data_IF_502105857405
#
_entry.id   IF_502105857405
#
_cell.length_a   1.000
_cell.length_b   1.000
_cell.length_c   1.000
_cell.angle_alpha   90.00
_cell.angle_beta   90.00
_cell.angle_gamma   90.00
#
_symmetry.space_group_name_H-M   'P 1'
#
loop_
_entity.id
_entity.type
_entity.pdbx_description
1 polymer ?
#
# COMPACT_ATOMS: atom_id res chain seq x y z
N UNK A 1 -2.30 -7.56 -27.81
CA UNK A 1 -2.70 -6.82 -27.02
C UNK A 1 -1.91 -6.34 -25.96
N UNK A 2 -0.92 -5.20 -25.53
CA UNK A 2 0.07 -5.47 -23.68
C UNK A 2 -0.95 -5.16 -22.97
N UNK A 3 -1.37 -6.08 -22.11
CA UNK A 3 -1.53 -6.28 -20.90
C UNK A 3 -0.57 -5.03 -19.82
N UNK A 4 -1.09 -4.61 -19.20
CA UNK A 4 -0.31 -3.05 -18.55
C UNK A 4 -0.77 -3.84 -16.96
N UNK A 5 0.49 -4.96 -16.03
CA UNK A 5 0.35 -5.45 -14.96
C UNK A 5 0.03 -4.19 -13.82
N UNK A 6 -1.59 -4.35 -12.90
CA UNK A 6 -1.53 -3.48 -11.72
C UNK A 6 -0.36 -4.26 -10.86
N UNK A 7 -0.05 -2.99 -10.48
CA UNK A 7 0.54 -3.58 -9.04
C UNK A 7 0.41 -2.60 -7.39
N UNK A 8 -0.31 -2.74 -7.10
CA UNK A 8 -0.31 -2.33 -5.45
C UNK A 8 0.76 -2.95 -4.55
N UNK A 9 1.74 -1.51 -4.20
CA UNK A 9 2.76 -1.54 -3.48
C UNK A 9 2.55 -1.42 -2.25
N UNK A 10 1.18 -1.23 -2.13
CA UNK A 10 0.64 -1.05 -0.47
C UNK A 10 0.78 -2.52 -0.48
N UNK A 11 0.83 -3.61 -0.36
CA UNK A 11 0.56 -4.75 -0.56
C UNK A 11 2.03 -5.19 0.54
N UNK A 12 3.31 -4.76 -0.35
CA UNK A 12 4.74 -5.24 0.12
C UNK A 12 4.65 -4.77 1.73
N UNK A 13 4.15 -3.49 1.47
CA UNK A 13 3.96 -2.91 3.27
C UNK A 13 3.27 -3.62 4.02
N UNK A 14 2.27 -3.85 3.50
CA UNK A 14 0.94 -4.62 4.43
C UNK A 14 1.72 -6.13 4.67
N UNK A 15 2.78 -6.73 3.88
CA UNK A 15 3.48 -8.02 3.95
C UNK A 15 4.15 -7.95 5.36
N UNK A 16 4.97 -7.05 5.15
CA UNK A 16 5.98 -6.64 5.84
C UNK A 16 5.35 -6.53 7.71
N UNK A 17 3.97 -5.56 7.95
CA UNK A 17 2.92 -5.43 8.99
C UNK A 17 2.43 -6.86 9.17
N UNK A 18 2.05 -7.48 8.56
CA UNK A 18 1.33 -9.13 9.20
C UNK A 18 2.53 -9.60 9.41
N UNK A 19 3.74 -9.82 8.86
CA UNK A 19 4.98 -10.33 9.55
C UNK A 19 5.28 -10.12 10.89
N UNK A 20 5.48 -8.64 10.91
CA UNK A 20 5.47 -8.54 12.60
C UNK A 20 4.68 -8.26 13.50
N UNK A 21 3.18 -8.68 12.99
CA UNK A 21 1.95 -8.48 13.74
C UNK A 21 2.28 -10.21 14.16
N UNK A 22 2.51 -11.07 13.13
CA UNK A 22 2.79 -12.59 13.49
C UNK A 22 3.65 -12.79 14.72
N UNK A 23 4.61 -11.78 14.56
CA UNK A 23 6.11 -12.54 15.43
C UNK A 23 5.96 -11.31 16.76
N UNK A 24 4.98 -10.56 16.82
CA UNK A 24 4.65 -9.37 18.35
C UNK A 24 6.07 -8.50 18.22
N UNK A 25 6.30 -8.29 16.80
CA UNK A 25 7.45 -6.93 16.61
C UNK A 25 6.52 -5.74 16.61
N UNK A 26 6.99 -4.82 17.35
CA UNK A 26 6.68 -3.50 17.28
C UNK A 26 6.71 -2.89 15.87
N UNK A 27 5.72 -2.56 15.61
CA UNK A 27 5.34 -2.10 14.27
C UNK A 27 6.00 -0.52 13.85
N UNK A 28 6.35 -0.31 14.98
CA UNK A 28 6.92 0.99 15.07
C UNK A 28 8.24 1.24 15.58
N UNK A 29 8.92 0.08 15.49
CA UNK A 29 10.29 0.01 16.25
C UNK A 29 11.20 -0.35 15.14
N UNK A 30 11.87 0.32 14.37
CA UNK A 30 12.63 0.40 13.51
C UNK A 30 13.88 -0.55 13.48
N UNK A 31 14.31 -0.57 14.88
CA UNK A 31 15.59 -1.93 15.70
C UNK A 31 15.03 -3.17 15.71
N UNK A 32 13.59 -3.66 15.62
CA UNK A 32 13.53 -4.64 15.63
C UNK A 32 12.75 -5.17 14.01
N UNK A 33 12.48 -4.35 13.56
CA UNK A 33 12.02 -4.60 12.17
C UNK A 33 13.29 -4.06 11.75
N UNK A 34 14.50 -3.95 11.66
CA UNK A 34 15.39 -4.47 10.89
C UNK A 34 16.32 -5.62 11.52
N UNK A 35 16.57 -6.31 12.39
CA UNK A 35 16.66 -7.43 12.43
C UNK A 35 15.37 -8.46 11.98
N UNK A 36 14.54 -8.58 11.81
CA UNK A 36 13.67 -8.91 10.90
C UNK A 36 13.71 -9.27 9.58
N UNK A 37 13.76 -7.90 8.85
CA UNK A 37 13.79 -7.76 7.51
C UNK A 37 14.65 -9.17 6.64
N UNK A 38 15.73 -10.03 7.25
CA UNK A 38 16.51 -10.94 6.40
C UNK A 38 15.63 -11.53 6.45
N UNK A 39 14.44 -12.09 7.35
CA UNK A 39 13.37 -13.42 7.40
C UNK A 39 12.45 -12.97 6.56
N UNK A 40 12.25 -11.79 6.15
CA UNK A 40 11.04 -11.39 5.11
C UNK A 40 11.24 -11.92 3.92
N UNK A 41 10.51 -12.67 3.12
CA UNK A 41 10.29 -12.74 1.76
C UNK A 41 9.24 -12.49 0.89
N UNK A 42 8.92 -11.37 0.08
CA UNK A 42 7.86 -11.25 -0.33
C UNK A 42 7.76 -11.03 -1.41
N UNK A 43 6.79 -12.04 -2.00
CA UNK A 43 6.75 -12.25 -3.56
C UNK A 43 5.44 -11.68 -4.34
N UNK A 44 5.18 -11.33 -5.47
CA UNK A 44 4.28 -10.34 -6.07
C UNK A 44 3.86 -11.65 -7.25
N UNK A 45 3.29 -12.11 -7.25
CA UNK A 45 2.67 -13.50 -8.19
C UNK A 45 1.37 -13.00 -9.02
N UNK A 46 1.01 -12.89 -10.74
CA UNK A 46 0.21 -12.46 -11.52
C UNK A 46 -0.55 -13.90 -12.11
N UNK A 47 -1.63 -13.92 -11.48
CA UNK A 47 -2.36 -15.13 -12.08
C UNK A 47 -3.55 -14.51 -12.67
N UNK A 48 -3.92 -15.03 -13.85
CA UNK A 48 -5.29 -14.59 -14.14
C UNK A 48 -5.54 -13.10 -14.25
N UNK A 49 -4.54 -12.82 -14.19
CA UNK A 49 -4.83 -10.97 -14.22
C UNK A 49 -4.89 -10.59 -13.00
N UNK A 50 -4.86 -11.68 -11.61
CA UNK A 50 -5.28 -10.80 -10.07
C UNK A 50 -3.48 -10.80 -9.55
N UNK A 51 -3.52 -10.23 -8.93
CA UNK A 51 -2.00 -9.98 -8.02
C UNK A 51 -2.40 -10.91 -7.12
N UNK A 52 -1.74 -11.85 -6.69
CA UNK A 52 -1.28 -12.51 -5.63
C UNK A 52 -0.08 -12.33 -4.60
N UNK A 53 -0.23 -11.88 -3.59
CA UNK A 53 0.82 -12.02 -2.24
C UNK A 53 1.12 -12.77 -1.57
N UNK A 54 2.40 -13.28 -1.52
CA UNK A 54 3.37 -14.65 -0.48
C UNK A 54 4.17 -13.59 -0.09
N UNK A 55 3.83 -14.67 1.25
CA UNK A 55 4.97 -13.89 2.56
C UNK A 55 5.51 -15.55 2.86
N UNK A 56 7.00 -14.97 2.66
CA UNK A 56 7.65 -16.26 2.70
C UNK A 56 7.32 -17.69 2.00
N UNK A 57 6.75 -18.17 1.36
CA UNK A 57 5.96 -18.60 0.74
C UNK A 57 4.40 -19.25 0.94
N UNK A 58 3.53 -18.67 2.19
CA UNK A 58 2.28 -18.45 1.70
C UNK A 58 1.40 -17.61 1.77
N UNK A 59 -0.11 -17.79 0.65
CA UNK A 59 -0.56 -16.46 0.09
C UNK A 59 -1.13 -15.68 1.65
N UNK A 60 -0.87 -14.74 1.57
CA UNK A 60 -1.35 -13.57 2.62
C UNK A 60 -2.45 -12.44 2.18
N UNK A 61 -2.95 -13.12 0.79
CA UNK A 61 -3.77 -11.96 -0.19
C UNK A 61 -4.98 -11.22 0.61
N UNK A 62 -5.59 -12.27 1.08
CA UNK A 62 -6.70 -11.83 2.46
C UNK A 62 -5.97 -11.04 3.28
N UNK A 63 -5.56 -12.16 3.57
CA UNK A 63 -4.48 -11.19 5.57
C UNK A 63 -4.33 -9.70 5.38
N UNK A 64 -3.44 -9.73 4.31
CA UNK A 64 -2.99 -8.03 4.04
C UNK A 64 -4.43 -6.99 3.86
N UNK A 65 -5.49 -7.19 3.58
CA UNK A 65 -6.96 -6.49 3.28
C UNK A 65 -7.19 -6.21 4.88
N UNK A 66 -6.94 -6.80 5.75
CA UNK A 66 -7.38 -6.66 7.23
C UNK A 66 -7.33 -5.09 7.53
N UNK A 67 -7.90 -4.65 8.74
CA UNK A 67 -7.74 -3.13 8.84
C UNK A 67 -6.57 -3.30 10.10
N UNK A 68 -5.99 -4.17 10.60
CA UNK A 68 -4.87 -4.44 11.94
C UNK A 68 -3.27 -4.04 10.40
N UNK A 69 -3.68 -4.98 9.46
CA UNK A 69 -2.81 -4.88 8.53
C UNK A 69 -2.53 -3.57 7.82
N UNK A 70 -3.64 -2.66 7.27
CA UNK A 70 -3.55 -1.67 7.12
C UNK A 70 -2.61 -0.47 7.89
N UNK A 71 -3.06 -0.55 8.96
CA UNK A 71 -2.56 0.27 10.52
C UNK A 71 -0.66 -0.02 10.37
N UNK A 72 -0.65 -1.33 10.52
CA UNK A 72 0.94 -1.84 10.44
C UNK A 72 1.65 -1.30 9.34
N UNK A 73 0.80 -1.58 7.91
CA UNK A 73 1.96 -0.79 6.77
C UNK A 73 2.41 0.67 7.00
N UNK A 74 1.33 1.08 7.47
CA UNK A 74 1.34 2.51 7.45
C UNK A 74 2.48 2.51 8.43
N UNK A 75 2.82 2.58 9.99
CA UNK A 75 3.88 2.25 10.70
C UNK A 75 5.10 1.90 9.91
N UNK A 76 5.08 0.52 9.14
CA UNK A 76 6.25 -0.07 9.13
C UNK A 76 6.85 1.00 7.79
N UNK A 77 6.03 1.54 6.96
CA UNK A 77 6.52 2.60 5.91
C UNK A 77 6.81 3.80 6.23
N UNK A 78 6.84 4.13 7.72
CA UNK A 78 7.74 4.95 8.30
C UNK A 78 8.99 4.92 9.10
N UNK A 79 9.28 3.55 8.37
CA UNK A 79 10.86 2.60 9.00
C UNK A 79 11.85 3.05 8.02
N UNK A 80 13.10 3.42 7.63
CA UNK A 80 13.76 3.76 6.75
C UNK A 80 14.25 1.91 6.26
N UNK A 81 14.47 1.45 6.91
CA UNK A 81 15.07 -0.01 6.51
C UNK A 81 14.45 -0.44 5.39
N UNK A 82 13.18 -0.84 6.30
CA UNK A 82 11.69 -1.72 5.72
C UNK A 82 11.36 -0.32 4.10
N UNK A 83 11.53 0.76 3.90
CA UNK A 83 11.47 0.96 2.51
C UNK A 83 12.52 1.08 2.02
N UNK A 84 14.16 0.83 2.63
CA UNK A 84 15.45 0.49 1.74
C UNK A 84 15.15 -0.95 0.71
N UNK A 85 14.48 -1.80 1.68
CA UNK A 85 14.30 -3.50 1.64
C UNK A 85 13.19 -3.49 0.59
N UNK A 86 12.18 -2.63 0.67
CA UNK A 86 11.47 -3.02 0.00
C UNK A 86 11.52 -2.15 -1.92
N UNK A 87 12.17 -1.10 -1.47
CA UNK A 87 12.61 -0.49 -2.60
C UNK A 87 12.36 -0.88 -4.04
N UNK A 88 14.18 -1.84 -3.62
CA UNK A 88 14.69 -2.41 -5.72
C UNK A 88 13.62 -3.54 -5.71
N UNK A 89 12.79 -4.34 -4.74
CA UNK A 89 11.66 -5.48 -5.23
C UNK A 89 10.76 -4.13 -6.24
N UNK A 90 10.23 -2.99 -5.73
CA UNK A 90 9.48 -2.10 -6.30
C UNK A 90 9.92 -1.80 -8.22
N UNK A 91 11.37 -1.30 -7.72
CA UNK A 91 11.78 -1.11 -9.05
C UNK A 91 12.12 -1.86 -10.08
N UNK A 92 12.48 -3.00 -9.54
CA UNK A 92 12.77 -4.17 -10.46
C UNK A 92 11.43 -5.00 -11.11
N UNK A 93 9.91 -4.64 -10.14
CA UNK A 93 8.84 -4.90 -10.86
C UNK A 93 8.65 -3.67 -11.92
N UNK A 94 8.51 -2.85 -11.73
CA UNK A 94 8.87 -1.77 -13.19
C UNK A 94 9.64 -1.75 -14.29
N UNK A 95 10.95 -2.40 -14.01
CA UNK A 95 12.02 -2.51 -15.38
C UNK A 95 11.27 -3.94 -15.49
N UNK A 96 10.89 -4.67 -15.61
CA UNK A 96 10.58 -5.90 -15.95
C UNK A 96 9.29 -5.99 -16.36
N UNK A 97 8.09 -5.14 -16.31
CA UNK A 97 7.38 -5.36 -16.61
C UNK A 97 6.51 -3.85 -17.40
N UNK A 98 5.75 -4.10 -18.10
CA UNK A 98 4.59 -3.14 -18.64
C UNK A 98 3.68 -2.92 -17.50
N UNK A 99 3.93 -1.90 -16.39
CA UNK A 99 2.88 -2.03 -15.21
C UNK A 99 2.07 -0.62 -15.28
N UNK A 100 0.84 -0.82 -13.81
CA UNK A 100 0.64 0.91 -13.56
C UNK A 100 0.65 0.73 -12.11
N UNK A 101 1.69 0.93 -11.62
CA UNK A 101 2.01 0.88 -10.10
C UNK A 101 1.15 2.30 -9.25
N UNK A 102 0.56 1.70 -8.13
CA UNK A 102 0.20 2.49 -7.46
C UNK A 102 0.71 2.36 -6.14
N UNK A 103 0.75 3.38 -5.02
CA UNK A 103 1.50 3.75 -4.10
C UNK A 103 1.34 4.97 -3.70
N UNK A 104 2.02 5.31 -2.45
CA UNK A 104 2.09 7.16 -1.79
C UNK A 104 2.79 7.61 -2.21
N UNK A 105 4.40 7.30 -3.02
CA UNK A 105 5.52 8.20 -3.35
C UNK A 105 5.92 7.22 -4.49
N UNK A 106 5.00 6.50 -5.39
CA UNK A 106 5.59 6.22 -6.72
C UNK A 106 6.20 7.19 -7.67
N UNK A 107 5.55 8.08 -7.76
CA UNK A 107 5.68 9.16 -8.48
C UNK A 107 6.90 10.07 -8.50
N UNK A 108 6.96 9.86 -7.37
CA UNK A 108 8.26 11.49 -6.54
C UNK A 108 9.39 10.02 -5.97
N UNK A 109 9.38 9.10 -5.52
CA UNK A 109 10.52 8.55 -4.93
C UNK A 109 11.03 7.32 -5.85
N UNK A 110 10.23 5.86 -6.34
CA UNK A 110 10.22 4.85 -6.21
C UNK A 110 10.44 5.27 -7.89
N UNK A 111 9.42 5.25 -8.73
CA UNK A 111 9.49 5.76 -10.36
C UNK A 111 9.21 7.69 -10.56
N UNK A 112 10.17 8.05 -10.41
CA UNK A 112 10.51 9.69 -10.26
C UNK A 112 10.39 9.99 -11.49
N UNK A 113 10.65 9.08 -13.07
CA UNK A 113 10.63 9.44 -14.12
C UNK A 113 9.73 8.55 -14.79
N UNK A 114 8.52 8.27 -13.96
CA UNK A 114 7.67 7.45 -14.93
C UNK A 114 7.17 8.63 -16.29
N UNK A 115 6.51 7.52 -17.28
CA UNK A 115 6.18 8.47 -18.46
C UNK A 115 4.91 9.05 -17.78
N UNK A 116 3.74 8.48 -17.77
CA UNK A 116 2.77 9.14 -16.80
C UNK A 116 2.63 9.14 -15.33
N UNK A 117 2.44 10.56 -14.74
CA UNK A 117 2.01 9.98 -13.18
C UNK A 117 0.65 11.21 -12.72
N UNK A 118 -0.30 10.43 -11.95
CA UNK A 118 -1.10 10.38 -11.74
C UNK A 118 -1.90 10.53 -10.40
N UNK A 119 -1.75 11.74 -9.73
CA UNK A 119 -2.27 11.80 -8.15
C UNK A 119 -3.80 11.93 -8.13
N UNK A 120 -4.25 10.51 -7.12
CA UNK A 120 -5.34 10.44 -7.40
C UNK A 120 -6.18 10.88 -5.90
N UNK A 121 -7.02 11.94 -6.03
CA UNK A 121 -7.48 12.25 -4.66
C UNK A 121 -8.78 11.56 -4.43
N UNK A 122 -9.38 11.29 -2.74
CA UNK A 122 -10.71 11.53 -3.11
C UNK A 122 -11.05 12.16 -1.62
N UNK A 123 -12.38 12.56 -1.22
CA UNK A 123 -12.55 13.06 0.03
C UNK A 123 -12.19 12.01 1.46
N UNK A 124 -11.92 12.33 2.71
CA UNK A 124 -12.14 11.14 3.53
C UNK A 124 -13.33 11.03 3.51
N UNK A 125 -14.32 11.55 3.85
CA UNK A 125 -15.40 10.60 4.10
C UNK A 125 -16.00 9.54 3.12
N UNK A 126 -15.95 10.28 1.54
CA UNK A 126 -16.08 9.25 0.37
C UNK A 126 -15.44 7.96 0.39
N UNK A 127 -14.24 8.12 0.58
CA UNK A 127 -13.22 6.90 1.09
C UNK A 127 -13.98 5.99 1.95
N UNK A 128 -14.09 6.45 3.01
CA UNK A 128 -14.57 5.88 3.92
C UNK A 128 -15.83 5.23 4.01
N UNK A 129 -16.55 5.95 3.74
CA UNK A 129 -18.01 5.24 3.21
C UNK A 129 -17.75 4.24 1.96
N UNK A 130 -17.10 4.18 1.24
CA UNK A 130 -16.53 2.73 0.50
C UNK A 130 -16.08 1.79 1.04
N UNK A 131 -15.00 2.28 2.34
CA UNK A 131 -14.77 1.25 2.97
C UNK A 131 -14.98 0.37 3.93
N UNK A 132 -16.09 0.85 4.70
CA UNK A 132 -17.31 0.91 5.26
C UNK A 132 -18.26 -0.33 4.95
N UNK A 133 -18.43 -0.29 3.29
CA UNK A 133 -19.78 -0.75 2.71
C UNK A 133 -18.64 -2.22 2.78
N UNK A 134 -17.83 -1.80 2.14
CA UNK A 134 -16.77 -3.79 1.92
C UNK A 134 -16.46 -4.26 2.97
N UNK A 135 -16.34 -3.17 4.03
CA UNK A 135 -16.09 -4.19 5.32
C UNK A 135 -17.30 -4.85 6.01
N UNK A 136 -18.94 -4.21 5.80
CA UNK A 136 -19.93 -4.55 6.54
C UNK A 136 -20.35 -5.66 5.14
N UNK A 137 -19.70 -5.64 4.05
CA UNK A 137 -20.07 -6.74 3.19
C UNK A 137 -19.60 -8.22 3.73
N UNK A 138 -17.97 -8.24 4.10
CA UNK A 138 -17.69 -8.83 4.62
C UNK A 138 -17.47 -9.57 6.08
N UNK A 139 -18.73 -9.04 6.45
CA UNK A 139 -19.52 -9.11 7.97
C UNK A 139 -18.50 -8.53 9.14
N UNK A 140 -18.21 -7.60 9.23
CA UNK A 140 -17.25 -7.21 9.75
C UNK A 140 -17.98 -6.31 10.41
N UNK A 141 -17.94 -5.89 12.45
CA UNK A 141 -18.20 -5.27 13.45
C UNK A 141 -18.07 -4.26 13.33
N UNK A 142 -17.52 -3.16 12.54
CA UNK A 142 -17.60 -2.02 12.54
C UNK A 142 -18.62 -0.59 12.24
N UNK A 143 -17.89 0.61 12.87
CA UNK A 143 -18.52 1.58 13.03
C UNK A 143 -18.21 2.20 11.74
N UNK A 144 -18.62 3.38 11.42
CA UNK A 144 -18.51 4.67 9.98
C UNK A 144 -17.19 5.35 10.84
N UNK A 145 -17.66 5.82 11.76
CA UNK A 145 -16.68 7.08 12.46
C UNK A 145 -15.62 6.37 12.73
N UNK A 146 -15.71 5.29 13.17
CA UNK A 146 -14.36 4.41 13.42
C UNK A 146 -13.25 4.10 12.11
N UNK A 147 -14.17 4.04 11.02
CA UNK A 147 -13.28 3.70 9.81
C UNK A 147 -12.87 4.99 8.93
N UNK A 148 -13.56 6.01 9.83
CA UNK A 148 -13.43 7.43 9.26
C UNK A 148 -12.22 8.17 9.78
N UNK A 149 -11.98 7.81 11.00
CA UNK A 149 -10.98 8.12 12.23
C UNK A 149 -9.84 7.35 12.00
N UNK A 150 -9.56 6.25 11.81
CA UNK A 150 -8.57 5.28 11.20
C UNK A 150 -7.86 5.83 10.13
N UNK A 151 -8.74 6.21 8.74
CA UNK A 151 -8.75 6.78 7.46
C UNK A 151 -8.09 7.96 7.74
N UNK A 152 -8.32 8.80 8.83
CA UNK A 152 -7.52 10.54 8.51
C UNK A 152 -6.60 10.22 9.45
N UNK A 153 -6.31 9.51 10.47
CA UNK A 153 -5.38 9.48 11.31
C UNK A 153 -4.19 8.51 10.45
N UNK A 154 -4.04 7.92 9.58
CA UNK A 154 -3.35 6.59 8.25
C UNK A 154 -2.97 8.53 7.62
N UNK A 155 -3.75 9.03 6.76
CA UNK A 155 -3.66 9.97 5.83
C UNK A 155 -2.48 11.31 6.44
N UNK A 156 -2.75 11.33 7.80
CA UNK A 156 -2.06 12.44 8.81
C UNK A 156 -0.46 11.49 8.61
N UNK A 157 -0.39 10.61 9.19
CA UNK A 157 0.91 10.45 9.07
C UNK A 157 1.35 9.80 7.62
N UNK A 158 0.97 9.37 6.94
CA UNK A 158 1.46 8.88 5.34
C UNK A 158 1.93 10.79 5.13
N UNK A 159 1.35 11.25 5.19
CA UNK A 159 1.29 12.87 4.63
C UNK A 159 2.54 13.79 5.40
N UNK A 160 2.78 13.13 7.01
CA UNK A 160 3.92 14.12 7.45
C UNK A 160 4.98 12.93 7.65
N UNK A 161 5.42 11.71 7.51
CA UNK A 161 6.28 11.49 7.67
C UNK A 161 7.20 11.75 7.12
N UNK A 162 8.98 11.60 7.81
CA UNK A 162 9.78 12.31 7.79
C UNK A 162 10.61 12.09 6.17
N UNK A 163 10.24 10.86 5.47
CA UNK A 163 10.81 10.07 4.77
C UNK A 163 9.91 9.70 3.82
N UNK A 164 10.04 10.47 2.13
CA UNK A 164 9.02 10.06 1.22
C UNK A 164 7.32 10.11 1.46
N UNK A 165 6.96 11.45 1.90
CA UNK A 165 5.79 11.70 2.38
C UNK A 165 4.80 11.85 1.00
N UNK A 166 3.59 11.30 1.37
CA UNK A 166 2.26 11.27 0.18
C UNK A 166 2.59 12.96 0.02
N UNK A 167 2.74 13.19 -1.37
CA UNK A 167 2.90 14.29 -1.88
C UNK A 167 2.83 13.94 -3.54
N UNK A 168 1.74 15.02 -4.40
CA UNK A 168 1.97 14.86 -5.77
C UNK A 168 3.23 15.51 -6.41
N UNK A 169 3.94 14.83 -7.43
CA UNK A 169 5.06 14.64 -7.98
C UNK A 169 4.85 15.88 -8.93
N UNK A 170 5.87 16.19 -9.04
CA UNK A 170 6.14 18.38 -9.87
C UNK A 170 5.57 17.77 -10.95
N UNK A 171 5.51 16.68 -11.85
CA UNK A 171 4.45 16.95 -13.06
C UNK A 171 3.38 15.65 -13.02
N UNK A 172 2.18 16.12 -12.12
CA UNK A 172 0.97 14.86 -11.99
C UNK A 172 -0.20 15.64 -12.62
N UNK A 173 -0.85 14.95 -12.95
CA UNK A 173 -2.00 14.91 -13.66
C UNK A 173 -3.30 14.71 -12.30
N UNK A 174 -3.78 15.70 -11.52
CA UNK A 174 -4.30 15.64 -10.60
C UNK A 174 -6.03 15.99 -10.90
N UNK A 175 -6.76 16.41 -12.36
CA UNK A 175 -7.53 16.36 -12.51
C UNK A 175 -8.37 14.77 -13.37
N UNK A 176 -8.33 14.27 -13.23
CA UNK A 176 -8.79 13.21 -13.79
C UNK A 176 -10.46 12.86 -13.45
N UNK A 177 -11.27 13.50 -14.07
CA UNK A 177 -12.72 13.20 -13.76
C UNK A 177 -12.88 12.02 -14.18
N UNK A 178 -12.87 10.86 -13.59
CA UNK A 178 -13.57 9.38 -14.23
C UNK A 178 -14.61 9.31 -13.80
N UNK A 179 -15.58 8.95 -15.42
CA UNK A 179 -16.65 8.79 -15.11
C UNK A 179 -17.34 7.51 -13.70
N UNK A 180 -17.89 8.23 -12.66
CA UNK A 180 -18.82 7.12 -11.94
C UNK A 180 -19.19 6.15 -12.77
N UNK A 181 -18.40 5.04 -13.20
CA UNK A 181 -19.27 3.61 -13.55
C UNK A 181 -19.65 3.42 -12.17
N UNK A 182 -20.91 3.37 -11.81
CA UNK A 182 -21.77 3.35 -10.76
C UNK A 182 -22.71 1.62 -11.45
N UNK A 183 -21.89 0.87 -10.69
CA UNK A 183 -22.23 -0.77 -11.34
C UNK A 183 -22.70 -1.15 -9.61
#
# INVERSE_FOLDING_TARGET
MYKRQYVDTGALYRSVGVYALRNGINTKSGEQLKKALPDIKVELVFEDGVQHVYLNGEDVSEEIRTPKASMAASDVSAVPEVRSFLFDLQRDIAVKNNCIMDGRDIGTVVLPNADVKIFLTASPESRAMRRYKELKEKGASVGYDEVLADLKERDYNDSHRKIAPLKPATVSYTHLTLPTILR
#
